data_IF_267334028936
#
_entry.id   IF_267334028936
#
_cell.length_a   1.000
_cell.length_b   1.000
_cell.length_c   1.000
_cell.angle_alpha   90.00
_cell.angle_beta   90.00
_cell.angle_gamma   90.00
#
_symmetry.space_group_name_H-M   'P 1'
#
loop_
_entity.id
_entity.type
_entity.pdbx_description
1 polymer ?
#
# COMPACT_ATOMS: atom_id res chain seq x y z
N UNK A 1 -6.04 20.82 -3.41
CA UNK A 1 -6.28 20.26 -2.55
C UNK A 1 -7.21 18.97 -2.70
N UNK A 2 -7.00 17.62 -2.44
CA UNK A 2 -7.33 16.45 -2.97
C UNK A 2 -8.60 16.24 -1.25
N UNK A 3 -9.87 15.93 -1.42
CA UNK A 3 -10.57 15.87 -0.46
C UNK A 3 -10.51 14.72 0.62
N UNK A 4 -10.56 15.30 1.82
CA UNK A 4 -9.83 14.59 3.13
C UNK A 4 -10.42 12.77 3.23
N UNK A 5 -11.36 12.52 2.16
CA UNK A 5 -11.75 11.32 2.08
C UNK A 5 -11.01 10.28 1.57
N UNK A 6 -10.20 10.55 0.72
CA UNK A 6 -9.41 10.29 -0.51
C UNK A 6 -7.82 10.08 0.20
N UNK A 7 -7.70 10.33 1.34
CA UNK A 7 -6.14 10.30 1.76
C UNK A 7 -6.55 9.69 3.48
N UNK A 8 -5.59 9.42 3.79
CA UNK A 8 -5.48 8.91 5.29
C UNK A 8 -4.52 9.79 6.54
N UNK A 9 -4.87 10.83 7.05
CA UNK A 9 -4.85 11.55 8.01
C UNK A 9 -3.62 11.24 8.86
N UNK A 10 -2.52 12.04 8.87
CA UNK A 10 -1.05 12.01 9.69
C UNK A 10 -1.10 11.53 11.07
N UNK A 11 -2.39 11.87 11.53
CA UNK A 11 -2.55 11.53 13.03
C UNK A 11 -3.18 10.62 13.32
N UNK A 12 -3.75 9.68 11.92
CA UNK A 12 -4.03 8.48 12.42
C UNK A 12 -3.91 7.32 13.53
N UNK A 13 -4.97 7.06 14.32
CA UNK A 13 -4.32 6.18 15.27
C UNK A 13 -4.14 4.65 14.70
N UNK A 14 -2.98 4.07 15.67
CA UNK A 14 -2.22 2.92 15.48
C UNK A 14 -2.18 2.48 16.43
N UNK A 15 -3.00 1.30 16.73
CA UNK A 15 -2.70 0.00 17.47
C UNK A 15 -1.85 -0.97 17.56
N UNK A 16 -0.83 -1.30 18.80
CA UNK A 16 -0.54 -2.30 18.51
C UNK A 16 -1.42 -4.04 18.82
N UNK A 17 -1.46 -4.83 18.42
CA UNK A 17 -2.47 -6.06 19.02
C UNK A 17 -1.41 -6.88 19.61
N UNK A 18 -1.71 -6.49 21.21
CA UNK A 18 -1.02 -7.32 22.42
C UNK A 18 -1.59 -8.72 21.99
N UNK A 19 -0.73 -9.77 21.94
CA UNK A 19 -0.91 -11.08 21.71
C UNK A 19 0.04 -11.99 23.24
N UNK A 20 0.82 -11.24 23.77
CA UNK A 20 2.28 -11.40 24.90
C UNK A 20 1.88 -12.50 25.65
N UNK A 21 0.57 -12.19 26.15
CA UNK A 21 0.25 -13.40 27.45
C UNK A 21 -0.23 -14.58 26.98
N UNK A 22 -1.70 -14.45 25.59
CA UNK A 22 -1.48 -15.55 24.99
C UNK A 22 -0.65 -16.72 24.27
N UNK A 23 0.33 -15.97 23.63
CA UNK A 23 1.55 -16.64 23.31
C UNK A 23 2.45 -17.60 24.18
N UNK A 24 2.29 -16.81 25.38
CA UNK A 24 3.37 -17.33 26.32
C UNK A 24 2.53 -19.06 26.89
N UNK A 25 1.22 -18.59 27.33
CA UNK A 25 0.30 -20.18 27.95
C UNK A 25 0.67 -20.75 26.36
N UNK A 26 0.76 -21.00 25.46
CA UNK A 26 1.27 -21.69 24.09
C UNK A 26 2.16 -22.68 24.82
N UNK A 27 2.04 -24.10 24.32
CA UNK A 27 2.82 -24.96 24.55
C UNK A 27 3.55 -24.99 23.02
N UNK A 28 4.87 -25.70 23.75
CA UNK A 28 6.15 -26.21 22.35
C UNK A 28 5.60 -26.34 21.18
N UNK A 29 4.53 -26.92 21.02
CA UNK A 29 3.50 -28.21 20.08
C UNK A 29 2.69 -26.71 19.36
N UNK A 30 1.44 -26.35 20.26
CA UNK A 30 0.94 -25.10 19.41
C UNK A 30 1.18 -23.98 18.85
N UNK A 31 2.82 -23.37 19.97
CA UNK A 31 3.67 -22.27 19.00
C UNK A 31 3.76 -23.25 17.63
N UNK A 32 4.64 -24.08 17.44
CA UNK A 32 4.58 -24.75 16.10
C UNK A 32 3.45 -24.46 14.91
N UNK A 33 2.77 -25.00 15.34
CA UNK A 33 1.11 -25.00 14.78
C UNK A 33 0.71 -23.78 14.40
N UNK A 34 0.79 -22.55 15.58
CA UNK A 34 0.04 -20.92 15.28
C UNK A 34 0.97 -20.74 14.44
N UNK A 35 2.75 -20.74 14.48
CA UNK A 35 3.46 -20.42 13.45
C UNK A 35 3.07 -20.70 11.96
N UNK A 36 3.34 -22.10 11.27
CA UNK A 36 2.63 -22.42 10.54
C UNK A 36 1.80 -21.88 9.64
N UNK A 37 0.44 -22.18 10.29
CA UNK A 37 -0.78 -21.44 10.27
C UNK A 37 -0.84 -20.22 9.78
N UNK A 38 -0.04 -19.07 10.53
CA UNK A 38 0.45 -17.79 10.66
C UNK A 38 0.95 -17.65 8.65
N UNK A 39 1.85 -18.30 9.18
CA UNK A 39 2.49 -18.55 7.49
C UNK A 39 1.94 -18.48 6.62
N UNK A 40 0.76 -19.43 6.78
CA UNK A 40 0.15 -19.80 5.40
C UNK A 40 -1.14 -18.72 5.36
N UNK A 41 -1.65 -17.93 6.66
CA UNK A 41 -2.57 -16.86 6.52
C UNK A 41 -1.82 -15.76 5.54
N UNK A 42 -0.64 -15.20 6.28
CA UNK A 42 -0.11 -14.01 5.63
C UNK A 42 0.24 -14.29 3.87
N UNK A 43 1.01 -15.93 3.52
CA UNK A 43 1.26 -15.66 2.08
C UNK A 43 -0.35 -15.73 2.00
N UNK A 44 -1.82 -16.39 1.86
CA UNK A 44 -2.42 -16.46 1.62
C UNK A 44 -3.33 -14.67 1.21
N UNK A 45 -2.68 -14.03 2.29
CA UNK A 45 -3.22 -12.69 2.36
C UNK A 45 -2.67 -11.93 0.83
N UNK A 46 -1.96 -11.85 0.53
CA UNK A 46 -1.05 -11.60 -0.83
C UNK A 46 -2.00 -11.69 -1.89
N UNK A 47 -2.95 -12.28 -1.66
CA UNK A 47 -3.79 -12.81 -3.04
C UNK A 47 -4.45 -11.68 -2.99
N UNK A 48 -5.06 -11.08 -1.88
CA UNK A 48 -6.23 -9.96 -1.65
C UNK A 48 -5.76 -8.50 -2.22
N UNK A 49 -4.24 -8.43 -2.81
CA UNK A 49 -3.98 -7.26 -3.78
C UNK A 49 -4.35 -7.52 -4.95
N UNK A 50 -4.60 -8.46 -5.62
CA UNK A 50 -4.64 -8.72 -6.90
C UNK A 50 -6.39 -9.05 -6.70
N UNK A 51 -6.74 -8.80 -5.69
CA UNK A 51 -8.55 -8.79 -5.86
C UNK A 51 -9.47 -7.63 -5.06
N UNK A 52 -8.15 -6.94 -5.21
CA UNK A 52 -8.45 -5.36 -4.60
C UNK A 52 -8.12 -4.45 -6.06
N UNK A 53 -7.22 -4.19 -6.40
CA UNK A 53 -7.20 -3.56 -7.42
C UNK A 53 -6.14 -3.90 -8.48
N UNK A 54 -6.26 -3.06 -9.85
CA UNK A 54 -4.56 -3.50 -10.35
C UNK A 54 -3.74 -2.94 -10.01
N UNK A 55 -3.29 -2.09 -9.60
CA UNK A 55 -2.46 -1.12 -9.43
C UNK A 55 -1.60 -1.88 -7.57
N UNK A 56 -2.45 -2.41 -6.99
CA UNK A 56 -2.27 -2.84 -5.45
C UNK A 56 -1.06 -3.82 -5.59
N UNK A 57 -0.70 -4.37 -6.09
CA UNK A 57 0.48 -5.25 -6.01
C UNK A 57 1.13 -4.99 -6.41
N UNK A 58 1.37 -3.83 -7.36
CA UNK A 58 3.00 -3.24 -7.84
C UNK A 58 2.68 -1.95 -6.80
N UNK A 59 2.33 -1.49 -6.05
CA UNK A 59 2.22 -0.52 -5.18
C UNK A 59 3.17 -1.20 -3.90
N UNK A 60 2.47 -2.54 -3.45
CA UNK A 60 2.92 -3.20 -2.74
C UNK A 60 4.51 -3.35 -2.38
N UNK A 61 4.83 -4.40 -4.13
CA UNK A 61 6.19 -4.29 -4.54
C UNK A 61 6.98 -3.29 -3.77
N UNK A 62 6.78 -2.32 -4.93
CA UNK A 62 7.17 -1.05 -4.82
C UNK A 62 7.57 -0.72 -3.47
N UNK A 63 6.67 -0.68 -2.10
CA UNK A 63 6.92 -0.37 -0.70
C UNK A 63 8.01 -1.08 -0.52
N UNK A 64 7.27 -2.47 -0.63
CA UNK A 64 8.33 -3.72 -0.47
C UNK A 64 9.38 -3.86 -0.25
N UNK A 65 9.87 -3.13 -1.74
CA UNK A 65 11.75 -3.33 -2.12
C UNK A 65 12.20 -2.24 -1.23
N UNK A 66 11.50 -0.71 -1.81
CA UNK A 66 12.39 -0.02 -0.80
C UNK A 66 12.66 0.03 0.90
N UNK A 67 11.66 -0.31 1.68
CA UNK A 67 11.59 -0.71 2.68
C UNK A 67 12.20 -1.88 3.42
N UNK A 68 12.64 -2.80 2.68
CA UNK A 68 13.58 -3.93 2.48
C UNK A 68 14.81 -3.32 2.70
N UNK A 69 14.87 -2.06 1.79
CA UNK A 69 16.52 -1.94 1.65
C UNK A 69 16.82 -0.74 2.83
N UNK A 70 16.04 0.08 3.29
CA UNK A 70 16.15 1.14 4.08
C UNK A 70 14.53 1.17 5.21
N UNK A 71 15.20 0.89 6.33
CA UNK A 71 14.33 1.44 7.02
C UNK A 71 13.47 2.82 7.41
N UNK A 72 12.11 3.24 7.91
CA UNK A 72 11.83 4.31 7.92
C UNK A 72 12.77 5.66 8.15
N UNK A 73 13.48 5.48 9.16
CA UNK A 73 14.17 6.54 9.74
C UNK A 73 15.43 6.35 9.01
N UNK A 74 15.80 5.62 8.02
CA UNK A 74 16.68 5.33 7.18
C UNK A 74 16.42 6.35 5.62
N UNK A 75 15.17 6.14 5.85
CA UNK A 75 14.29 6.78 4.46
C UNK A 75 14.25 8.13 4.61
N UNK A 76 14.10 8.84 5.85
CA UNK A 76 13.68 10.14 6.45
C UNK A 76 14.75 10.76 5.84
N UNK A 77 15.96 10.62 6.34
CA UNK A 77 16.85 11.17 5.27
C UNK A 77 17.28 11.04 4.45
N UNK A 78 16.95 10.02 3.42
CA UNK A 78 17.02 10.40 1.99
C UNK A 78 15.55 11.13 1.47
N UNK A 79 14.56 11.39 2.06
CA UNK A 79 13.34 12.31 1.92
C UNK A 79 13.42 13.42 2.40
N UNK A 80 14.20 14.09 3.53
CA UNK A 80 14.74 15.11 3.47
C UNK A 80 15.73 15.63 2.99
N UNK A 81 16.90 14.96 2.19
CA UNK A 81 17.73 15.14 1.11
C UNK A 81 17.13 15.36 -0.25
N UNK A 82 15.87 14.68 -0.46
CA UNK A 82 15.37 15.04 -1.97
C UNK A 82 14.16 16.62 -1.86
N UNK A 83 14.05 17.15 -0.32
CA UNK A 83 13.29 18.07 -0.71
C UNK A 83 11.71 18.02 0.18
N UNK A 84 11.10 16.55 0.81
CA UNK A 84 10.32 16.65 1.19
C UNK A 84 9.90 17.11 2.95
N UNK A 85 8.95 17.83 3.13
CA UNK A 85 8.70 17.78 4.77
C UNK A 85 8.72 16.94 5.42
N UNK A 86 8.73 16.91 6.63
CA UNK A 86 8.51 16.01 7.47
C UNK A 86 7.24 15.61 7.57
N UNK A 87 6.04 16.28 7.57
CA UNK A 87 4.56 16.23 7.52
C UNK A 87 4.62 15.31 6.11
N UNK A 88 5.02 15.71 4.92
CA UNK A 88 5.47 14.70 3.35
C UNK A 88 5.45 13.40 3.58
N UNK A 89 6.59 13.29 4.53
CA UNK A 89 6.99 11.48 4.96
C UNK A 89 6.06 11.18 5.94
N UNK A 90 5.68 11.69 6.80
CA UNK A 90 4.68 11.23 7.38
C UNK A 90 3.53 10.93 6.79
N UNK A 91 2.81 11.23 5.51
CA UNK A 91 1.73 11.36 5.03
C UNK A 91 2.44 9.93 4.02
N UNK A 92 3.37 9.74 3.61
CA UNK A 92 4.15 8.56 3.19
C UNK A 92 3.66 7.01 4.06
N UNK A 93 4.66 7.45 5.02
CA UNK A 93 4.47 6.15 6.04
C UNK A 93 3.20 5.72 6.23
N UNK A 94 2.12 6.68 6.93
CA UNK A 94 0.44 6.52 6.71
C UNK A 94 0.19 5.78 5.74
N UNK A 95 0.61 6.29 4.22
CA UNK A 95 0.01 5.72 2.95
C UNK A 95 0.44 4.02 3.48
N UNK A 96 1.45 4.11 3.43
CA UNK A 96 1.99 2.88 3.22
C UNK A 96 1.47 1.67 4.26
N UNK A 97 1.36 2.42 5.22
CA UNK A 97 1.08 1.61 6.36
C UNK A 97 -0.45 1.39 6.20
N UNK A 98 -1.67 2.36 5.77
CA UNK A 98 -2.94 2.09 5.26
C UNK A 98 -3.08 0.81 4.14
N UNK A 99 -1.78 0.70 3.64
CA UNK A 99 -1.84 -0.26 1.73
C UNK A 99 -1.29 -1.60 3.05
N UNK A 100 -0.61 -1.36 3.56
CA UNK A 100 -0.16 -2.90 4.19
C UNK A 100 -1.49 -3.83 4.92
N UNK A 101 -2.21 -2.51 5.81
CA UNK A 101 -3.05 -3.01 6.84
C UNK A 101 -4.53 -3.56 5.73
N UNK A 102 -4.72 -2.46 5.04
CA UNK A 102 -5.87 -3.15 3.72
C UNK A 102 -5.39 -4.10 3.00
N UNK A 103 -4.37 -4.60 2.78
CA UNK A 103 -3.86 -5.26 1.43
C UNK A 103 -4.01 -4.73 -0.10
N UNK A 104 -4.48 -3.70 -0.40
CA UNK A 104 -4.58 -2.84 -0.93
C UNK A 104 -4.64 -1.38 -0.86
N UNK A 105 -5.11 -0.11 -1.85
CA UNK A 105 -5.42 1.18 -2.22
C UNK A 105 -7.04 1.34 -1.89
N UNK A 106 -7.35 0.40 -1.48
CA UNK A 106 -8.73 1.00 -0.63
C UNK A 106 -9.40 0.48 0.36
N UNK A 107 -9.97 1.66 1.27
CA UNK A 107 -10.44 1.48 2.84
C UNK A 107 -11.12 0.01 2.47
N UNK A 108 -11.08 -1.28 3.37
CA UNK A 108 -11.87 -2.25 4.08
C UNK A 108 -12.70 -2.19 4.09
N UNK A 109 -13.08 -0.44 4.90
CA UNK A 109 -13.91 -0.74 5.46
C UNK A 109 -14.60 1.13 4.53
N UNK A 110 -15.65 1.06 4.05
CA UNK A 110 -16.06 1.72 3.13
C UNK A 110 -16.31 1.92 1.57
N UNK A 111 -15.01 0.77 1.16
CA UNK A 111 -14.51 0.56 -0.36
C UNK A 111 -14.25 1.85 -1.01
N UNK A 112 -13.68 2.99 -0.16
CA UNK A 112 -13.19 4.30 -1.08
C UNK A 112 -11.47 3.67 -0.95
N UNK A 113 -11.16 4.76 -2.32
CA UNK A 113 -10.14 4.22 -2.58
C UNK A 113 -9.11 5.88 -1.86
N UNK A 114 -7.63 5.36 -1.43
CA UNK A 114 -7.35 6.41 -0.68
C UNK A 114 -5.75 6.46 -1.52
N UNK A 115 -5.30 7.63 -1.50
CA UNK A 115 -4.09 8.41 -2.21
C UNK A 115 -2.47 8.86 -1.07
N UNK A 116 -1.91 8.81 -1.69
CA UNK A 116 -0.63 9.73 -0.54
C UNK A 116 -0.95 10.93 -0.21
N UNK A 117 -1.05 11.57 0.60
CA UNK A 117 -1.23 13.02 1.09
C UNK A 117 0.29 13.64 0.76
N UNK A 118 1.07 13.59 -0.32
CA UNK A 118 2.13 14.32 -1.30
C UNK A 118 2.11 14.53 -2.43
N UNK A 119 2.60 15.48 -2.73
CA UNK A 119 2.90 15.77 -4.06
C UNK A 119 2.85 14.48 -4.98
N UNK A 120 3.28 14.20 -6.38
CA UNK A 120 3.00 12.71 -6.85
C UNK A 120 4.93 13.35 -7.08
N UNK A 121 5.65 14.11 -7.51
CA UNK A 121 6.38 14.44 -8.30
C UNK A 121 7.43 14.74 -7.44
N UNK A 122 7.40 14.57 -6.01
CA UNK A 122 8.36 14.57 -4.76
C UNK A 122 8.14 12.94 -4.16
N UNK A 123 7.02 12.20 -4.38
CA UNK A 123 7.16 10.73 -4.10
C UNK A 123 8.28 10.13 -4.96
N UNK A 124 8.01 10.25 -6.71
CA UNK A 124 8.95 9.88 -7.33
C UNK A 124 10.38 10.42 -7.58
N UNK A 125 10.65 11.73 -6.80
CA UNK A 125 11.82 11.83 -6.59
C UNK A 125 12.51 11.43 -5.02
N UNK A 126 11.68 11.37 -4.15
CA UNK A 126 12.04 9.85 -3.70
C UNK A 126 12.79 8.83 -3.62
N UNK A 127 11.36 7.97 -4.65
CA UNK A 127 11.53 6.78 -5.36
C UNK A 127 13.03 6.27 -5.99
N UNK A 128 13.34 7.81 -6.61
CA UNK A 128 14.64 7.37 -7.19
C UNK A 128 15.88 8.00 -6.85
N UNK A 129 16.13 8.37 -5.59
CA UNK A 129 16.80 8.81 -4.68
C UNK A 129 16.99 7.49 -3.35
N UNK A 130 16.12 6.65 -3.70
CA UNK A 130 16.00 5.48 -2.71
C UNK A 130 17.18 4.38 -3.08
N UNK A 131 17.30 3.80 -2.26
CA UNK A 131 18.99 2.67 -1.93
C UNK A 131 18.29 1.80 -2.81
N UNK A 132 17.16 1.22 -2.92
CA UNK A 132 16.43 -0.03 -3.85
C UNK A 132 16.43 0.60 -5.15
N UNK A 133 16.10 1.88 -5.46
CA UNK A 133 16.58 2.42 -7.18
C UNK A 133 17.91 2.31 -7.61
N UNK A 134 18.65 2.72 -6.75
CA UNK A 134 20.39 2.77 -7.07
C UNK A 134 20.61 1.42 -7.51
N UNK A 135 19.90 0.44 -6.92
CA UNK A 135 20.51 -1.24 -6.55
C UNK A 135 20.01 -1.59 -8.02
N UNK A 136 18.73 -1.09 -8.53
CA UNK A 136 17.90 -1.56 -9.50
C UNK A 136 17.38 -1.12 -10.16
N UNK A 137 17.80 -0.17 -11.22
CA UNK A 137 17.13 1.37 -11.70
C UNK A 137 16.03 0.77 -12.33
N UNK A 138 15.97 0.16 -13.53
CA UNK A 138 15.37 -0.92 -14.52
C UNK A 138 14.33 -1.37 -14.01
N UNK A 139 14.31 -2.07 -13.22
CA UNK A 139 12.82 -2.32 -12.25
C UNK A 139 12.16 -1.77 -11.93
N UNK A 140 13.12 -1.28 -10.94
CA UNK A 140 12.24 0.01 -10.38
C UNK A 140 11.39 1.32 -11.02
N UNK A 141 12.31 1.86 -12.11
CA UNK A 141 11.59 2.81 -12.55
C UNK A 141 9.99 1.98 -13.60
N UNK A 142 10.24 0.62 -14.19
CA UNK A 142 9.29 -0.20 -14.26
C UNK A 142 7.85 -0.28 -13.67
N UNK A 143 8.75 -0.69 -12.44
CA UNK A 143 7.38 -0.63 -11.48
C UNK A 143 6.96 0.73 -10.89
N UNK A 144 7.52 1.83 -10.96
CA UNK A 144 7.06 3.22 -10.83
C UNK A 144 6.04 3.37 -11.79
N UNK A 145 6.83 3.37 -13.00
CA UNK A 145 5.87 3.70 -14.38
C UNK A 145 4.03 2.49 -14.28
N UNK A 146 4.73 1.63 -14.24
CA UNK A 146 3.15 0.65 -13.83
C UNK A 146 1.90 0.97 -13.38
N UNK A 147 2.37 1.88 -12.09
CA UNK A 147 1.48 1.72 -10.85
C UNK A 147 1.23 3.61 -10.43
N UNK A 148 2.14 4.67 -10.57
CA UNK A 148 2.20 5.91 -10.33
C UNK A 148 1.18 6.61 -11.17
N UNK A 149 0.54 6.38 -12.16
CA UNK A 149 -0.62 7.04 -12.68
C UNK A 149 -2.11 6.74 -11.81
N UNK A 150 -2.44 5.54 -11.50
CA UNK A 150 -3.43 4.89 -10.89
C UNK A 150 -3.17 5.10 -9.38
N UNK A 151 -2.25 4.99 -9.20
CA UNK A 151 -1.74 5.53 -7.51
C UNK A 151 -2.44 6.87 -7.09
N UNK A 152 -2.43 7.65 -7.96
CA UNK A 152 -2.51 9.10 -8.00
C UNK A 152 -4.04 9.57 -8.46
N UNK A 153 -4.95 8.80 -9.24
CA UNK A 153 -6.35 8.83 -10.00
C UNK A 153 -6.76 8.72 -8.99
N UNK A 154 -7.96 10.03 -9.24
CA UNK A 154 -9.24 10.10 -8.77
C UNK A 154 -10.26 9.79 -9.57
N UNK A 155 -10.00 9.54 -10.62
CA UNK A 155 -11.27 8.96 -11.28
C UNK A 155 -12.81 9.08 -11.18
N UNK A 156 -13.94 9.08 -11.46
CA UNK A 156 -15.11 8.83 -10.66
C UNK A 156 -15.04 7.38 -10.38
N UNK A 157 -15.00 6.86 -11.35
CA UNK A 157 -14.80 5.19 -11.46
C UNK A 157 -13.75 4.67 -10.67
N UNK A 158 -12.69 5.44 -10.41
CA UNK A 158 -11.94 4.85 -9.15
C UNK A 158 -12.51 5.29 -8.00
N UNK A 159 -13.05 6.02 -7.35
CA UNK A 159 -13.24 6.23 -5.82
C UNK A 159 -13.70 5.37 -5.49
N UNK A 160 -14.55 4.28 -5.92
CA UNK A 160 -15.46 3.28 -4.36
C UNK A 160 -14.89 2.07 -5.48
N UNK A 161 -15.24 0.61 -4.93
CA UNK A 161 -15.05 -0.23 -5.49
C UNK A 161 -16.76 -0.48 -6.06
N UNK A 162 -16.96 -0.88 -7.19
CA UNK A 162 -18.27 -1.76 -7.56
C UNK A 162 -18.67 -1.88 -8.98
N UNK A 163 -19.41 -2.32 -9.29
CA UNK A 163 -19.56 -2.79 -10.61
C UNK A 163 -20.37 -1.86 -11.59
N UNK A 164 -20.19 -2.45 -12.85
CA UNK A 164 -20.93 -1.67 -14.10
C UNK A 164 -20.01 -0.62 -14.54
N UNK A 165 -20.08 -0.12 -15.92
CA UNK A 165 -19.67 0.85 -16.61
C UNK A 165 -19.52 2.53 -16.09
N UNK A 166 -20.06 2.71 -15.42
CA UNK A 166 -20.53 4.17 -14.75
C UNK A 166 -20.40 3.76 -13.01
N UNK A 167 -19.91 2.65 -12.87
CA UNK A 167 -20.00 2.72 -11.03
C UNK A 167 -18.65 1.85 -10.62
N UNK A 168 -17.30 2.70 -10.06
CA UNK A 168 -16.63 1.48 -9.49
C UNK A 168 -15.45 1.04 -9.89
N UNK A 169 -14.62 0.80 -9.35
CA UNK A 169 -13.44 0.13 -9.91
C UNK A 169 -13.55 -1.53 -9.46
N UNK A 170 -13.74 -2.57 -10.18
CA UNK A 170 -13.52 -4.19 -9.64
C UNK A 170 -12.89 -4.55 -10.24
N UNK A 171 -12.23 -5.49 -10.18
CA UNK A 171 -11.32 -6.78 -10.89
C UNK A 171 -11.32 -7.71 -10.76
N UNK A 172 -12.98 -8.10 -10.12
CA UNK A 172 -13.26 -9.37 -9.86
C UNK A 172 -14.09 -9.77 -11.52
N UNK A 173 -14.74 -8.92 -12.21
CA UNK A 173 -14.89 -8.74 -13.48
C UNK A 173 -14.05 -8.28 -14.42
N UNK A 174 -13.70 -8.61 -15.79
CA UNK A 174 -13.35 -8.11 -16.74
C UNK A 174 -13.76 -6.59 -17.23
N UNK A 175 -13.60 -5.64 -17.25
CA UNK A 175 -14.17 -4.33 -17.84
C UNK A 175 -14.74 -4.30 -19.42
N UNK A 176 -15.42 -5.39 -19.90
CA UNK A 176 -15.24 -5.51 -21.21
C UNK A 176 -16.81 -5.94 -21.00
N UNK A 177 -17.76 -5.56 -22.47
CA UNK A 177 -19.11 -5.52 -22.66
C UNK A 177 -19.39 -7.16 -22.73
N UNK A 178 -20.19 -7.84 -21.61
CA UNK A 178 -21.10 -8.81 -22.17
C UNK A 178 -22.04 -8.51 -22.74
N UNK A 179 -21.64 -8.37 -24.50
CA UNK A 179 -23.32 -7.84 -25.70
C UNK A 179 -23.65 -9.95 -25.58
N UNK A 180 -24.71 -9.59 -25.44
CA UNK A 180 -25.33 -11.14 -25.10
C UNK A 180 -25.70 -11.12 -26.52
#
# INVERSE_FOLDING_TARGET
MVDSQYYLPNDIGVCALDCGEAFRLLSPHEKMYAHYLSRAAWYGGLAVLLQTSIESADIFVLLQRIFRKQTPAELEQVATAAGLSSEEYQALLVYAAGLYANMGNYKSFGDTKFIPNLPKDKLQALVKASQAFKDQPTEMEALWDSCSCLLYSLEDRQKQLGLGDQVGACVRQSSGHFHR
#
